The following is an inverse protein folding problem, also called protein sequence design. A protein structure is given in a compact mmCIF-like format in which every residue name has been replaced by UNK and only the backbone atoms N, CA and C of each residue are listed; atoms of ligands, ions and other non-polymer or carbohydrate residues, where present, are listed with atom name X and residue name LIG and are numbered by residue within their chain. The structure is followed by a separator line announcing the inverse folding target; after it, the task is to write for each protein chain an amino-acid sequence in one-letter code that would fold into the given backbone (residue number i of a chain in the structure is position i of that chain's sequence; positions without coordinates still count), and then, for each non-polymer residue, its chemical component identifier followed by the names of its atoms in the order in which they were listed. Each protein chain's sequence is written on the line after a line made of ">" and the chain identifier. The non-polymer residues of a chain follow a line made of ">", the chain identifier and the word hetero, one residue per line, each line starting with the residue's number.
data_IF_613913396873
#
_entry.id   IF_613913396873
#
_cell.length_a   1.000
_cell.length_b   1.000
_cell.length_c   1.000
_cell.angle_alpha   90.00
_cell.angle_beta   90.00
_cell.angle_gamma   90.00
#
_symmetry.space_group_name_H-M   'P 1'
#
loop_
_entity.id
_entity.type
_entity.pdbx_description
1 polymer ?
#
# COMPACT_ATOMS: atom_id res chain seq x y z
N UNK A 1 -1.46 -24.58 18.69
CA UNK A 1 -0.58 -24.97 17.10
C UNK A 1 -1.24 -24.08 16.11
N UNK A 2 -0.33 -22.55 16.18
CA UNK A 2 -0.38 -21.92 15.26
C UNK A 2 0.79 -21.87 14.36
N UNK A 3 1.06 -22.94 13.59
CA UNK A 3 1.44 -22.80 12.22
C UNK A 3 1.69 -21.31 11.60
N UNK A 4 2.17 -20.10 12.01
CA UNK A 4 2.50 -18.83 11.26
C UNK A 4 3.75 -19.45 9.71
N UNK A 5 2.49 -19.03 8.94
CA UNK A 5 2.62 -19.61 7.70
C UNK A 5 4.07 -18.67 6.73
N UNK A 6 5.39 -19.34 7.76
CA UNK A 6 6.62 -18.48 6.98
C UNK A 6 7.02 -18.39 5.36
N UNK A 7 6.11 -19.06 4.35
CA UNK A 7 5.87 -19.02 2.77
C UNK A 7 5.39 -17.91 2.45
N UNK A 8 4.52 -16.72 3.08
CA UNK A 8 4.48 -15.42 2.28
C UNK A 8 5.62 -14.75 1.78
N UNK A 9 6.80 -14.44 2.12
CA UNK A 9 7.96 -14.34 1.63
C UNK A 9 9.41 -14.56 0.73
N UNK A 10 9.14 -14.48 -0.15
CA UNK A 10 10.31 -15.51 -1.26
C UNK A 10 11.29 -14.70 -0.98
N UNK A 11 12.24 -15.15 -1.87
CA UNK A 11 13.87 -15.09 -2.55
C UNK A 11 12.93 -14.39 -4.05
N UNK A 12 13.63 -12.90 -4.00
CA UNK A 12 13.30 -11.93 -5.09
C UNK A 12 13.60 -13.21 -6.47
N UNK A 13 12.40 -13.59 -7.07
CA UNK A 13 12.10 -14.19 -8.47
C UNK A 13 13.16 -13.63 -9.57
N UNK A 14 13.13 -12.48 -9.69
CA UNK A 14 13.75 -11.81 -11.01
C UNK A 14 15.46 -11.69 -10.78
N UNK A 15 15.70 -12.20 -9.43
CA UNK A 15 17.52 -11.53 -9.22
C UNK A 15 17.79 -10.46 -8.90
N UNK A 16 18.94 -9.81 -8.49
CA UNK A 16 18.84 -8.10 -8.07
C UNK A 16 18.57 -7.27 -9.21
N UNK A 17 17.76 -6.75 -9.37
CA UNK A 17 17.40 -5.41 -10.09
C UNK A 17 18.59 -4.11 -9.78
N UNK A 18 19.25 -3.37 -10.71
CA UNK A 18 20.44 -2.84 -10.42
C UNK A 18 20.04 -1.54 -11.05
N UNK A 19 19.72 -0.74 -10.69
CA UNK A 19 19.04 0.74 -11.31
C UNK A 19 19.89 1.42 -11.37
N UNK A 20 20.47 2.49 -12.52
CA UNK A 20 21.45 3.73 -12.91
C UNK A 20 20.77 5.07 -12.19
N UNK A 21 21.37 5.55 -11.70
CA UNK A 21 21.22 7.36 -11.26
C UNK A 21 20.66 8.09 -12.25
N UNK A 22 20.68 7.55 -13.71
CA UNK A 22 19.53 8.31 -14.68
C UNK A 22 18.19 7.47 -14.39
N UNK A 23 17.78 6.32 -13.97
CA UNK A 23 16.62 5.21 -14.14
C UNK A 23 16.26 5.58 -12.60
N UNK A 24 16.90 5.63 -11.58
CA UNK A 24 16.74 6.09 -10.03
C UNK A 24 15.97 7.87 -10.45
N UNK A 25 16.76 8.53 -10.85
CA UNK A 25 16.02 10.21 -10.57
C UNK A 25 14.97 10.03 -11.93
N UNK A 26 14.74 9.67 -13.07
CA UNK A 26 13.74 9.78 -13.88
C UNK A 26 12.27 8.93 -12.69
N UNK A 27 12.61 7.81 -12.37
CA UNK A 27 11.43 6.65 -11.84
C UNK A 27 10.61 8.03 -10.59
N UNK A 28 11.56 8.86 -9.76
CA UNK A 28 11.26 10.01 -9.12
C UNK A 28 10.57 10.69 -9.19
N UNK A 29 10.94 11.21 -10.70
CA UNK A 29 10.31 12.23 -11.77
C UNK A 29 8.33 11.64 -12.16
N UNK A 30 8.74 10.87 -12.46
CA UNK A 30 7.20 10.27 -12.51
C UNK A 30 6.32 9.90 -11.87
N UNK A 31 7.02 9.76 -10.40
CA UNK A 31 5.99 8.89 -9.40
C UNK A 31 6.03 10.75 -8.75
N UNK A 32 6.12 11.24 -8.91
CA UNK A 32 6.44 12.70 -8.17
C UNK A 32 5.20 13.88 -9.27
N UNK A 33 5.37 13.89 -10.18
CA UNK A 33 4.24 14.03 -11.64
C UNK A 33 2.77 13.70 -11.36
N UNK A 34 2.93 11.88 -11.12
CA UNK A 34 1.77 11.75 -10.55
C UNK A 34 1.20 11.71 -9.50
N UNK A 35 1.88 11.61 -8.17
CA UNK A 35 1.48 12.19 -7.27
C UNK A 35 0.84 14.02 -7.13
N UNK A 36 1.39 15.27 -7.51
CA UNK A 36 1.27 16.33 -7.49
C UNK A 36 -0.51 16.52 -8.45
N UNK A 37 -0.79 15.47 -9.58
CA UNK A 37 -1.86 15.41 -10.50
C UNK A 37 -2.97 15.34 -9.32
N UNK A 38 -2.48 14.05 -8.61
CA UNK A 38 -3.54 13.20 -7.60
C UNK A 38 -3.90 14.45 -6.12
N UNK A 39 -2.76 15.37 -5.86
CA UNK A 39 -3.11 16.27 -4.93
C UNK A 39 -3.82 17.20 -5.36
N UNK A 40 -3.45 18.14 -6.51
CA UNK A 40 -4.49 18.33 -7.24
C UNK A 40 -5.96 17.98 -7.30
N UNK A 41 -6.08 17.20 -7.74
CA UNK A 41 -7.71 16.53 -7.72
C UNK A 41 -8.39 16.53 -6.59
N UNK A 42 -7.47 16.73 -5.06
CA UNK A 42 -7.78 16.26 -3.84
C UNK A 42 -8.13 17.81 -3.26
N UNK A 43 -7.27 18.44 -3.63
CA UNK A 43 -7.38 20.14 -3.50
C UNK A 43 -8.78 20.37 -3.84
N UNK A 44 -8.92 20.16 -5.27
CA UNK A 44 -10.48 19.79 -5.78
C UNK A 44 -11.40 19.65 -5.55
N UNK A 45 -11.64 18.17 -4.56
CA UNK A 45 -12.13 17.71 -3.53
C UNK A 45 -12.91 18.71 -2.96
N UNK A 46 -12.09 19.14 -1.53
CA UNK A 46 -11.78 19.75 -0.60
C UNK A 46 -12.86 21.02 -0.57
N UNK A 47 -12.54 21.95 -2.17
CA UNK A 47 -13.61 22.77 -2.34
C UNK A 47 -14.71 22.60 -3.05
N UNK A 48 -15.22 21.80 -3.47
CA UNK A 48 -16.51 21.20 -3.55
C UNK A 48 -16.92 20.60 -2.10
N UNK A 49 -16.82 20.65 -0.76
CA UNK A 49 -17.36 20.20 0.29
C UNK A 49 -17.24 18.09 0.10
N UNK A 50 -15.95 17.92 -0.49
CA UNK A 50 -15.81 16.88 -0.79
C UNK A 50 -17.52 15.96 -1.55
N UNK A 51 -17.68 16.29 -1.61
CA UNK A 51 -18.58 15.89 -2.61
C UNK A 51 -18.46 14.82 -3.98
N UNK A 52 -19.43 13.28 -3.78
CA UNK A 52 -19.20 12.39 -4.39
C UNK A 52 -20.42 12.39 -6.01
N UNK A 53 -19.52 12.47 -7.03
CA UNK A 53 -20.16 12.25 -8.56
C UNK A 53 -20.81 11.11 -8.51
N UNK A 54 -22.16 11.21 -7.75
CA UNK A 54 -23.34 9.70 -8.01
C UNK A 54 -23.44 9.23 -9.35
N UNK A 55 -23.72 9.97 -10.29
CA UNK A 55 -23.75 9.83 -12.09
C UNK A 55 -22.50 9.14 -12.38
N UNK A 56 -21.36 9.38 -12.09
CA UNK A 56 -19.96 8.72 -12.18
C UNK A 56 -19.80 7.54 -11.11
N UNK A 57 -19.58 7.61 -10.66
CA UNK A 57 -19.25 6.91 -8.90
C UNK A 57 -20.25 5.91 -8.55
N UNK A 58 -20.70 4.25 -8.60
CA UNK A 58 -21.74 3.31 -8.07
C UNK A 58 -21.14 3.43 -6.68
N UNK A 59 -21.42 3.57 -5.54
CA UNK A 59 -21.31 2.88 -4.00
C UNK A 59 -21.22 1.26 -4.31
N UNK A 60 -20.20 0.87 -4.23
CA UNK A 60 -19.98 -0.62 -4.06
C UNK A 60 -19.43 -1.28 -2.37
N UNK A 61 -18.85 -0.82 -1.65
CA UNK A 61 -18.47 -1.24 0.06
C UNK A 61 -18.53 0.12 0.73
N UNK A 62 -18.65 -0.91 1.70
CA UNK A 62 -18.37 0.55 3.01
C UNK A 62 -17.73 -0.30 4.39
N UNK A 63 -16.68 0.46 5.05
CA UNK A 63 -15.87 -0.17 6.18
C UNK A 63 -15.62 0.56 7.17
N UNK A 64 -16.50 0.93 8.08
CA UNK A 64 -16.01 2.36 9.20
C UNK A 64 -16.98 2.99 8.60
N UNK A 65 -16.17 4.44 8.62
CA UNK A 65 -16.88 5.27 7.38
C UNK A 65 -16.24 5.79 6.53
N UNK A 66 -14.98 4.94 6.01
CA UNK A 66 -15.14 4.94 4.69
C UNK A 66 -15.94 4.28 3.64
N UNK A 67 -15.52 4.76 2.55
CA UNK A 67 -16.43 4.46 1.35
C UNK A 67 -15.61 4.13 -0.19
N UNK A 68 -15.74 2.80 -0.48
CA UNK A 68 -15.31 2.66 -1.93
C UNK A 68 -16.67 2.50 -2.96
N UNK A 69 -16.19 3.21 -3.69
CA UNK A 69 -17.19 3.34 -5.23
C UNK A 69 -16.13 2.83 -6.39
N UNK A 70 -17.08 2.51 -7.68
CA UNK A 70 -16.67 1.86 -8.72
C UNK A 70 -17.41 2.69 -9.51
N UNK A 71 -16.58 3.15 -10.66
CA UNK A 71 -16.95 3.88 -12.16
C UNK A 71 -17.59 3.01 -12.50
N UNK A 72 -18.74 4.15 -12.93
CA UNK A 72 -19.88 3.24 -13.80
C UNK A 72 -19.38 2.96 -15.41
N UNK A 73 -19.83 1.88 -16.20
CA UNK A 73 -19.53 1.37 -17.34
C UNK A 73 -19.62 2.38 -18.78
N UNK A 74 -20.75 3.59 -18.73
CA UNK A 74 -21.38 3.70 -19.52
C UNK A 74 -20.20 5.52 -19.09
N UNK A 75 -19.81 5.93 -18.81
CA UNK A 75 -18.87 6.96 -18.46
C UNK A 75 -17.34 6.95 -19.03
N UNK A 76 -17.03 5.61 -20.21
CA UNK A 76 -15.76 5.20 -20.52
C UNK A 76 -15.85 3.93 -21.31
N UNK A 77 -16.91 3.91 -22.38
CA UNK A 77 -17.39 2.70 -22.87
C UNK A 77 -15.77 2.00 -23.51
N UNK A 78 -15.22 2.74 -23.89
CA UNK A 78 -13.85 2.47 -24.54
C UNK A 78 -12.42 2.06 -23.38
N UNK A 79 -12.54 2.31 -22.46
CA UNK A 79 -11.92 1.96 -21.04
C UNK A 79 -12.45 0.56 -20.69
N UNK A 80 -11.54 -0.58 -20.99
CA UNK A 80 -12.09 -1.95 -20.28
C UNK A 80 -11.55 -2.03 -18.67
N UNK A 81 -11.21 -1.10 -18.36
CA UNK A 81 -10.14 -0.63 -17.01
C UNK A 81 -11.34 -0.67 -15.66
N UNK A 82 -11.85 -1.68 -15.27
CA UNK A 82 -12.25 -1.29 -13.87
C UNK A 82 -11.45 0.13 -12.67
N UNK A 83 -12.26 1.22 -12.59
CA UNK A 83 -11.67 2.20 -11.67
C UNK A 83 -12.44 1.94 -10.19
N UNK A 84 -11.75 2.63 -9.55
CA UNK A 84 -12.42 2.40 -8.22
C UNK A 84 -11.57 4.00 -7.35
N UNK A 85 -12.72 4.61 -6.41
CA UNK A 85 -12.82 5.82 -5.61
C UNK A 85 -13.07 5.44 -4.38
N UNK A 86 -12.39 5.79 -3.47
CA UNK A 86 -12.12 5.23 -1.62
C UNK A 86 -12.47 7.06 -1.25
N UNK A 87 -13.30 7.21 -0.45
CA UNK A 87 -13.50 8.60 -0.01
C UNK A 87 -13.71 8.23 1.66
N UNK A 88 -13.35 9.05 2.38
CA UNK A 88 -13.79 9.61 3.86
C UNK A 88 -13.15 9.17 4.99
N UNK A 89 -13.08 9.23 6.11
CA UNK A 89 -12.58 9.11 7.49
C UNK A 89 -11.63 7.97 7.28
N UNK A 90 -10.75 7.89 7.89
CA UNK A 90 -9.73 6.80 8.63
C UNK A 90 -9.74 7.05 9.82
N UNK A 91 -9.29 5.81 10.74
CA UNK A 91 -9.43 6.04 12.24
C UNK A 91 -7.77 6.36 12.31
N UNK A 92 -7.30 7.57 13.76
CA UNK A 92 -6.09 7.33 13.89
C UNK A 92 -5.78 8.99 13.39
N UNK A 93 -4.56 9.75 13.82
CA UNK A 93 -4.04 10.55 13.06
C UNK A 93 -3.00 10.41 11.87
N UNK A 94 -2.94 11.64 11.41
CA UNK A 94 -2.16 11.11 9.87
C UNK A 94 -0.85 10.51 10.40
N UNK A 95 0.10 10.43 10.84
CA UNK A 95 1.08 10.46 11.48
C UNK A 95 1.16 8.95 11.83
N UNK A 96 0.11 8.18 12.39
CA UNK A 96 -0.48 6.59 13.02
C UNK A 96 -0.36 6.58 11.47
N UNK A 97 -1.28 6.79 10.65
CA UNK A 97 -1.93 5.92 9.38
C UNK A 97 -0.43 6.29 8.40
N UNK A 98 0.72 7.02 8.24
CA UNK A 98 1.56 7.09 7.82
C UNK A 98 2.56 5.92 8.24
N UNK A 99 2.43 5.82 9.74
CA UNK A 99 3.37 4.87 10.24
C UNK A 99 3.28 3.60 10.04
N UNK A 100 2.08 3.10 10.10
CA UNK A 100 1.30 1.59 9.43
C UNK A 100 1.72 1.62 8.03
N UNK A 101 1.26 2.27 7.26
CA UNK A 101 1.32 2.24 5.57
C UNK A 101 3.00 2.13 5.47
N UNK A 102 3.91 2.91 6.17
CA UNK A 102 5.45 2.74 5.50
C UNK A 102 6.12 1.82 5.85
N UNK A 103 6.13 0.63 4.41
CA UNK A 103 6.93 -0.26 4.49
C UNK A 103 7.88 -0.02 3.57
N UNK A 104 9.45 0.12 3.74
CA UNK A 104 10.10 0.48 2.64
C UNK A 104 11.24 -1.05 2.74
N UNK A 105 11.02 -1.91 3.42
CA UNK A 105 11.99 -2.90 3.88
C UNK A 105 11.20 -4.23 3.78
N UNK A 106 11.46 -5.31 3.75
CA UNK A 106 11.39 -6.88 3.45
C UNK A 106 10.68 -7.24 4.98
N UNK A 107 11.44 -7.03 5.99
CA UNK A 107 10.61 -6.67 7.42
C UNK A 107 9.68 -5.87 7.53
N UNK A 108 9.45 -4.98 7.00
CA UNK A 108 8.46 -3.91 7.34
C UNK A 108 7.06 -4.25 6.73
N UNK A 109 7.60 -4.79 5.08
CA UNK A 109 6.53 -5.62 4.57
C UNK A 109 6.05 -6.72 5.28
N UNK A 110 6.36 -7.64 6.13
CA UNK A 110 6.25 -8.15 6.54
C UNK A 110 5.55 -8.44 8.05
N UNK A 111 5.48 -6.99 8.87
CA UNK A 111 4.75 -6.61 9.55
C UNK A 111 3.47 -6.44 8.85
N UNK A 112 3.69 -5.44 7.78
CA UNK A 112 2.38 -4.95 7.54
C UNK A 112 1.27 -6.04 6.87
N UNK A 113 1.91 -7.17 6.02
CA UNK A 113 1.14 -7.98 5.37
C UNK A 113 -0.12 -9.26 6.53
N UNK A 114 0.97 -9.25 7.63
CA UNK A 114 0.52 -9.81 8.91
C UNK A 114 -0.85 -9.60 9.24
N UNK A 115 -1.28 -8.06 9.40
CA UNK A 115 -2.28 -7.53 9.49
C UNK A 115 -3.13 -7.43 8.52
N UNK A 116 -3.25 -6.94 7.46
CA UNK A 116 -3.54 -6.45 6.51
C UNK A 116 -4.02 -7.75 5.21
N UNK A 117 -3.26 -9.04 5.39
CA UNK A 117 -3.83 -10.16 4.19
C UNK A 117 -3.52 -9.49 3.18
N UNK A 118 -3.03 -8.27 2.56
CA UNK A 118 -3.40 -7.79 1.04
C UNK A 118 -2.46 -8.68 -0.07
N UNK A 119 -1.33 -9.32 0.42
CA UNK A 119 -1.01 -10.38 -0.63
C UNK A 119 0.02 -11.62 -0.16
N UNK A 120 0.04 -12.74 -1.03
CA UNK A 120 0.14 -13.79 -0.97
C UNK A 120 2.11 -13.93 -0.60
N UNK A 121 2.68 -13.23 -1.83
CA UNK A 121 4.02 -13.08 -1.80
C UNK A 121 4.54 -11.75 -2.14
N UNK A 122 5.48 -11.23 -2.02
CA UNK A 122 6.18 -10.28 -2.04
C UNK A 122 7.48 -10.04 -2.21
N UNK A 123 8.31 -8.91 -2.54
CA UNK A 123 9.89 -8.74 -2.77
C UNK A 123 9.89 -7.37 -2.92
N UNK A 124 11.14 -6.98 -1.99
CA UNK A 124 11.65 -5.83 -2.51
C UNK A 124 12.64 -5.92 -3.84
N UNK A 125 12.81 -4.93 -5.02
CA UNK A 125 13.26 -5.06 -6.23
C UNK A 125 14.88 -4.25 -5.66
N UNK A 126 14.23 -3.03 -5.85
CA UNK A 126 14.99 -2.06 -5.57
C UNK A 126 14.69 -0.93 -4.68
N UNK A 127 15.62 -0.58 -4.23
CA UNK A 127 15.43 0.74 -3.01
C UNK A 127 16.23 2.05 -3.67
N UNK A 128 15.34 3.19 -4.20
CA UNK A 128 15.88 4.18 -4.81
C UNK A 128 15.49 5.53 -3.85
N UNK A 129 14.81 5.80 -2.36
CA UNK A 129 15.07 6.66 -1.67
C UNK A 129 14.67 5.90 -0.51
N UNK A 130 15.45 6.12 0.59
CA UNK A 130 15.01 5.51 2.30
C UNK A 130 14.17 6.43 3.13
N UNK A 131 13.84 6.36 4.04
CA UNK A 131 13.26 7.58 4.82
C UNK A 131 14.29 7.90 5.76
N UNK A 132 14.45 9.18 6.31
CA UNK A 132 15.70 9.30 7.16
C UNK A 132 14.45 10.00 8.77
N UNK A 133 15.35 10.50 9.11
CA UNK A 133 14.77 10.91 10.62
C UNK A 133 14.31 11.83 10.66
N UNK A 134 14.49 12.83 9.39
CA UNK A 134 14.11 14.39 9.15
C UNK A 134 12.79 14.05 8.19
N UNK A 135 12.72 12.73 7.34
CA UNK A 135 11.58 12.49 6.52
C UNK A 135 11.18 11.35 7.00
N UNK A 136 10.94 10.77 7.94
CA UNK A 136 10.30 9.87 8.27
C UNK A 136 9.59 8.87 7.56
N UNK A 137 8.66 9.67 6.80
CA UNK A 137 7.67 8.99 5.71
C UNK A 137 7.86 9.04 4.15
N UNK A 138 9.35 9.32 4.27
CA UNK A 138 9.63 9.48 2.77
C UNK A 138 10.18 7.99 2.25
N UNK A 139 9.70 7.22 1.17
CA UNK A 139 10.34 6.28 0.86
C UNK A 139 9.83 6.38 -0.98
N UNK A 140 10.89 5.70 -1.85
CA UNK A 140 10.40 5.21 -3.11
C UNK A 140 11.01 4.18 -3.44
N UNK A 141 10.51 2.76 -3.55
CA UNK A 141 10.86 1.40 -3.85
C UNK A 141 10.31 0.93 -5.07
N UNK A 142 10.94 -0.10 -5.49
CA UNK A 142 10.62 -0.59 -6.19
C UNK A 142 10.29 -1.94 -5.60
N UNK A 143 8.67 -2.82 -5.90
CA UNK A 143 8.49 -4.19 -5.41
C UNK A 143 7.89 -4.96 -6.21
N UNK A 144 7.60 -5.95 -6.16
CA UNK A 144 6.68 -6.82 -6.61
C UNK A 144 5.82 -7.52 -5.44
N UNK A 145 4.62 -8.30 -5.79
CA UNK A 145 3.55 -8.58 -5.10
C UNK A 145 2.54 -9.65 -6.00
N UNK A 146 2.49 -10.73 -5.38
CA UNK A 146 1.38 -11.72 -6.33
C UNK A 146 0.39 -11.43 -5.18
N UNK A 147 -0.62 -11.22 -5.70
CA UNK A 147 -2.66 -11.24 -4.77
C UNK A 147 -2.79 -11.89 -5.77
N UNK A 148 -3.37 -13.05 -4.37
CA UNK A 148 -4.66 -14.44 -4.66
C UNK A 148 -5.87 -13.48 -4.88
N UNK A 149 -6.26 -14.27 -6.15
CA UNK A 149 -7.38 -14.21 -6.81
C UNK A 149 -8.54 -15.44 -5.84
N UNK A 150 -9.75 -15.01 -6.11
CA UNK A 150 -10.58 -16.47 -5.70
C UNK A 150 -10.61 -17.48 -6.61
N UNK A 151 -10.41 -18.90 -6.09
CA UNK A 151 -10.61 -19.96 -7.34
C UNK A 151 -9.30 -19.93 -7.96
N UNK A 152 -8.29 -19.25 -7.61
CA UNK A 152 -6.72 -19.80 -7.98
C UNK A 152 -6.40 -21.11 -7.28
N UNK A 153 -6.51 -20.93 -6.06
CA UNK A 153 -5.93 -22.41 -5.54
C UNK A 153 -6.76 -23.56 -5.90
N UNK A 154 -7.97 -23.35 -6.80
CA UNK A 154 -8.74 -24.53 -7.76
C UNK A 154 -8.28 -24.76 -9.09
N UNK A 155 -6.89 -23.93 -9.38
CA UNK A 155 -6.87 -24.18 -10.87
C UNK A 155 -7.75 -23.42 -12.16
N UNK A 156 -8.56 -22.87 -12.16
CA UNK A 156 -9.38 -22.15 -12.59
C UNK A 156 -9.10 -21.16 -12.69
N UNK A 157 -8.44 -20.42 -12.68
CA UNK A 157 -7.87 -18.91 -12.75
C UNK A 157 -6.13 -19.03 -12.38
N UNK A 158 -5.33 -17.81 -13.18
CA UNK A 158 -3.96 -18.13 -12.76
C UNK A 158 -3.65 -16.43 -11.70
N UNK A 159 -3.45 -16.86 -10.91
CA UNK A 159 -2.27 -15.81 -9.99
C UNK A 159 -2.23 -14.65 -10.88
N UNK A 160 -2.31 -13.36 -9.72
CA UNK A 160 -1.83 -12.03 -10.48
C UNK A 160 -0.65 -11.34 -9.85
N UNK A 161 0.51 -11.11 -10.77
CA UNK A 161 1.87 -10.60 -10.11
C UNK A 161 1.20 -9.11 -10.53
N UNK A 162 2.33 -8.14 -10.23
CA UNK A 162 2.56 -7.11 -10.54
C UNK A 162 4.32 -6.25 -10.09
N UNK A 163 4.54 -5.35 -10.68
CA UNK A 163 5.82 -4.94 -10.71
C UNK A 163 5.42 -3.68 -10.15
N UNK A 164 6.05 -2.77 -9.48
CA UNK A 164 5.59 -1.37 -9.37
C UNK A 164 6.41 -0.90 -8.52
N UNK A 165 6.54 0.54 -8.81
CA UNK A 165 7.13 1.78 -7.48
C UNK A 165 6.02 1.87 -6.79
N UNK A 166 6.45 1.92 -5.11
CA UNK A 166 5.53 2.68 -3.97
C UNK A 166 6.79 3.72 -3.71
N UNK A 167 5.89 4.74 -3.59
CA UNK A 167 6.16 6.10 -3.67
C UNK A 167 5.12 6.71 -2.19
N UNK A 168 5.77 7.18 -1.05
CA UNK A 168 5.62 7.66 0.26
C UNK A 168 5.61 9.16 0.49
N UNK A 169 5.22 9.83 1.16
CA UNK A 169 5.36 10.80 2.26
C UNK A 169 4.68 12.15 2.54
N UNK A 170 5.30 13.10 2.57
CA UNK A 170 4.29 14.66 3.42
C UNK A 170 4.09 15.45 2.16
N UNK A 171 2.97 16.02 1.75
CA UNK A 171 2.99 17.22 1.26
C UNK A 171 2.38 18.61 1.72
N UNK A 172 2.25 19.42 1.59
CA UNK A 172 1.56 20.65 2.33
C UNK A 172 0.45 21.45 1.25
N UNK A 173 -0.64 21.71 2.40
CA UNK A 173 -1.61 22.10 1.07
C UNK A 173 -1.03 24.11 1.56
N UNK A 174 -1.43 25.16 0.74
CA UNK A 174 -1.22 26.67 0.94
C UNK A 174 -1.30 26.91 2.01
N UNK A 175 -2.26 26.72 2.89
CA UNK A 175 -2.71 26.86 4.13
C UNK A 175 -1.64 26.28 5.24
N UNK A 176 -0.38 25.35 5.14
CA UNK A 176 0.45 24.62 5.28
C UNK A 176 -0.45 23.59 6.53
N UNK A 177 -1.12 22.95 6.03
CA UNK A 177 -1.59 21.56 6.52
C UNK A 177 -1.02 20.32 5.64
N UNK A 178 -0.87 19.29 6.59
CA UNK A 178 -0.06 18.31 6.17
C UNK A 178 -0.83 17.20 6.10
N UNK A 179 -0.73 16.87 4.27
CA UNK A 179 -1.43 15.87 3.47
C UNK A 179 -0.11 14.87 2.98
N UNK A 180 -0.46 13.08 3.69
CA UNK A 180 0.41 12.22 3.38
C UNK A 180 -0.44 11.99 2.04
N UNK A 181 0.91 11.01 1.34
CA UNK A 181 0.14 10.46 0.29
C UNK A 181 0.81 8.90 -0.01
N UNK A 182 0.71 7.76 -0.70
CA UNK A 182 0.78 6.70 -0.75
C UNK A 182 0.70 6.65 -2.66
N UNK A 183 1.48 6.46 -3.26
CA UNK A 183 1.46 5.99 -4.59
C UNK A 183 1.91 4.57 -4.77
N UNK A 184 1.20 3.64 -5.93
CA UNK A 184 1.92 2.76 -6.17
C UNK A 184 1.35 2.79 -7.58
N UNK A 185 2.85 2.68 -8.79
CA UNK A 185 2.29 2.29 -10.22
C UNK A 185 3.28 1.46 -10.39
N UNK A 186 2.75 0.64 -11.51
CA UNK A 186 3.36 -0.55 -12.47
C UNK A 186 4.64 -0.13 -13.14
N UNK A 187 5.49 -0.83 -13.36
CA UNK A 187 6.18 -0.26 -13.87
C UNK A 187 6.72 -1.37 -14.77
N UNK A 188 7.89 -1.14 -15.69
CA UNK A 188 8.16 -2.25 -16.33
C UNK A 188 9.69 -2.09 -16.50
N UNK A 189 10.63 -3.10 -16.36
CA UNK A 189 12.05 -3.61 -16.51
C UNK A 189 12.45 -4.37 -17.30
N UNK A 190 13.26 -4.43 -18.44
CA UNK A 190 13.77 -5.64 -19.04
C UNK A 190 14.27 -6.72 -18.53
N UNK A 191 14.90 -6.21 -17.63
CA UNK A 191 15.47 -7.78 -16.20
C UNK A 191 14.48 -8.59 -15.58
N UNK A 192 12.87 -7.58 -15.44
CA UNK A 192 12.08 -8.22 -14.71
C UNK A 192 11.21 -9.05 -15.57
N UNK A 193 11.45 -10.40 -16.19
CA UNK A 193 10.31 -11.14 -17.00
C UNK A 193 9.13 -11.65 -16.23
N UNK A 194 8.06 -12.01 -17.45
CA UNK A 194 6.83 -12.54 -16.53
C UNK A 194 7.10 -14.12 -16.15
N UNK A 195 6.10 -14.27 -14.60
CA UNK A 195 6.79 -15.42 -14.13
C UNK A 195 5.61 -16.49 -15.14
N UNK A 196 6.19 -17.80 -15.23
CA UNK A 196 5.55 -19.01 -14.74
C UNK A 196 3.77 -19.58 -13.88
N UNK A 197 2.86 -19.70 -14.64
CA UNK A 197 1.49 -19.76 -13.48
C UNK A 197 1.01 -18.72 -13.23
N UNK A 198 1.46 -17.55 -13.18
CA UNK A 198 1.04 -15.59 -13.13
C UNK A 198 0.95 -15.23 -13.92
N UNK A 199 -0.40 -14.43 -14.25
CA UNK A 199 -0.25 -13.50 -15.06
C UNK A 199 0.03 -11.69 -14.68
N UNK A 200 1.11 -11.24 -15.75
CA UNK A 200 1.43 -9.65 -15.69
C UNK A 200 0.34 -8.84 -14.96
N UNK A 201 -0.25 -8.22 -13.82
CA UNK A 201 -0.93 -7.04 -14.02
C UNK A 201 -0.50 -5.58 -14.09
N UNK A 202 -0.97 -4.74 -14.38
CA UNK A 202 -0.50 -3.36 -13.87
C UNK A 202 -1.60 -2.50 -13.33
N UNK A 203 -1.32 -1.81 -12.56
CA UNK A 203 -1.77 -0.78 -11.54
C UNK A 203 -1.70 0.44 -11.68
N UNK A 204 -2.47 1.60 -11.27
CA UNK A 204 -2.01 2.54 -10.69
C UNK A 204 -3.30 3.02 -9.71
N UNK A 205 -2.16 3.19 -8.47
CA UNK A 205 -3.28 3.38 -6.94
C UNK A 205 -2.51 4.56 -6.28
N UNK A 206 -3.47 5.79 -6.06
CA UNK A 206 -2.91 6.80 -5.08
C UNK A 206 -4.14 7.03 -4.08
N UNK A 207 -3.53 6.76 -3.11
CA UNK A 207 -4.06 7.62 -1.81
C UNK A 207 -3.57 9.00 -1.30
N UNK A 208 -4.67 9.97 -0.83
CA UNK A 208 -4.21 11.22 -0.30
C UNK A 208 -5.00 11.25 0.88
N UNK A 209 -4.14 11.46 2.05
CA UNK A 209 -4.68 11.69 3.39
C UNK A 209 -4.34 12.63 4.27
N UNK A 210 -5.59 13.62 4.77
CA UNK A 210 -5.63 14.71 5.63
C UNK A 210 -5.83 14.84 7.09
N UNK A 211 -5.20 14.89 7.60
CA UNK A 211 -5.69 15.47 9.06
C UNK A 211 -6.95 15.99 9.33
N UNK A 212 -7.78 15.93 9.96
CA UNK A 212 -9.78 16.73 9.99
C UNK A 212 -9.59 16.69 11.60
N UNK A 213 -9.10 15.98 12.70
CA UNK A 213 -9.08 15.86 13.73
C UNK A 213 -7.99 15.26 14.85
N UNK A 214 -8.17 15.07 16.30
CA UNK A 214 -7.37 14.36 16.70
C UNK A 214 -7.00 12.74 16.64
N UNK A 215 -7.85 12.67 16.39
CA UNK A 215 -8.20 11.07 16.04
C UNK A 215 -8.86 10.64 14.75
N UNK A 216 -8.82 11.30 13.40
CA UNK A 216 -9.56 11.48 12.14
C UNK A 216 -8.69 11.86 11.06
N UNK A 217 -8.12 11.19 10.32
CA UNK A 217 -7.64 11.86 8.54
C UNK A 217 -8.28 11.38 7.90
N UNK A 218 -9.20 12.32 6.94
CA UNK A 218 -9.74 11.99 6.00
C UNK A 218 -8.88 11.56 5.08
N UNK A 219 -9.46 10.83 3.66
CA UNK A 219 -8.53 9.96 2.86
C UNK A 219 -9.69 10.17 1.69
N UNK A 220 -8.67 10.24 0.32
CA UNK A 220 -9.40 9.93 -1.29
C UNK A 220 -8.33 9.52 -1.54
N UNK A 221 -8.93 7.83 -2.23
CA UNK A 221 -8.36 7.06 -2.97
C UNK A 221 -8.33 6.94 -4.14
N UNK A 222 -7.98 7.17 -5.24
CA UNK A 222 -8.34 6.63 -7.07
C UNK A 222 -7.29 5.32 -7.07
N UNK A 223 -7.87 4.09 -7.91
CA UNK A 223 -6.99 3.50 -8.68
C UNK A 223 -8.21 3.33 -10.31
N UNK A 224 -6.62 2.39 -11.07
CA UNK A 224 -6.99 1.66 -11.83
C UNK A 224 -6.49 0.34 -11.86
N UNK A 225 -6.80 -0.68 -12.02
CA UNK A 225 -6.44 -1.88 -12.60
C UNK A 225 -6.33 -2.32 -13.82
N UNK A 226 -5.53 -2.66 -14.23
CA UNK A 226 -5.54 -4.18 -15.83
C UNK A 226 -5.12 -5.51 -14.79
N UNK A 227 -5.97 -6.11 -14.50
CA UNK A 227 -5.79 -7.51 -14.47
C UNK A 227 -5.14 -8.32 -15.15
N UNK A 228 -4.52 -8.08 -16.57
CA UNK A 228 -3.73 -8.53 -17.58
C UNK A 228 -4.80 -10.28 -17.94
N UNK A 229 -4.10 -10.49 -19.14
CA UNK A 229 -5.23 -11.74 -19.69
C UNK A 229 -6.73 -11.60 -19.69
N UNK A 230 -7.52 -12.89 -19.83
CA UNK A 230 -8.61 -12.98 -19.58
C UNK A 230 -8.78 -13.56 -17.90
N UNK A 231 -9.29 -12.33 -17.50
CA UNK A 231 -9.70 -12.08 -15.99
C UNK A 231 -11.37 -11.92 -15.83
N UNK A 232 -12.24 -12.55 -14.74
CA UNK A 232 -13.59 -11.89 -15.22
C UNK A 232 -13.32 -10.93 -14.16
N UNK A 233 -14.04 -9.78 -14.80
CA UNK A 233 -13.72 -8.11 -13.92
C UNK A 233 -14.37 -8.10 -12.48
N UNK A 234 -15.24 -9.10 -12.25
CA UNK A 234 -15.86 -9.01 -11.19
C UNK A 234 -15.08 -8.98 -9.98
N UNK A 235 -13.68 -9.96 -10.17
CA UNK A 235 -12.66 -10.75 -9.93
C UNK A 235 -11.52 -9.59 -9.35
N UNK A 236 -11.01 -9.01 -10.72
CA UNK A 236 -10.53 -7.57 -10.79
C UNK A 236 -10.95 -6.57 -9.98
N UNK A 237 -12.48 -6.44 -10.37
CA UNK A 237 -12.94 -5.47 -8.56
C UNK A 237 -12.75 -5.57 -7.70
N UNK A 238 -13.13 -7.15 -7.10
CA UNK A 238 -12.88 -7.26 -5.79
C UNK A 238 -11.51 -7.28 -4.99
N UNK A 239 -10.39 -7.63 -5.71
CA UNK A 239 -8.78 -8.08 -5.72
C UNK A 239 -8.29 -5.85 -5.56
N UNK A 240 -8.77 -5.01 -6.37
CA UNK A 240 -8.98 -3.35 -5.94
C UNK A 240 -9.98 -3.34 -4.77
N UNK A 241 -10.66 -3.75 -4.26
CA UNK A 241 -11.54 -3.19 -3.47
C UNK A 241 -10.38 -3.91 -2.01
N UNK A 242 -9.83 -4.80 -1.86
CA UNK A 242 -9.48 -5.39 -1.05
C UNK A 242 -8.03 -4.75 -1.01
N UNK A 243 -7.61 -4.29 -1.88
CA UNK A 243 -5.99 -3.52 -2.16
C UNK A 243 -6.17 -2.22 -1.42
N UNK A 244 -7.43 -1.62 -1.88
CA UNK A 244 -7.79 0.01 -1.53
C UNK A 244 -7.89 0.00 0.05
N UNK A 245 -8.82 -0.93 0.34
CA UNK A 245 -9.23 -1.43 1.93
C UNK A 245 -8.57 -1.71 2.69
N UNK A 246 -7.10 -1.47 2.44
CA UNK A 246 -5.69 -2.15 3.29
C UNK A 246 -5.74 -0.35 4.31
N UNK A 247 -6.24 0.60 3.61
CA UNK A 247 -5.76 1.62 4.31
C UNK A 247 -6.63 1.97 5.36
N UNK A 248 -7.98 1.42 5.20
CA UNK A 248 -8.35 1.52 6.84
C UNK A 248 -7.87 0.79 7.86
N UNK A 249 -7.00 -0.29 7.29
CA UNK A 249 -6.28 -0.80 8.86
C UNK A 249 -4.69 -0.32 9.30
N UNK A 250 -4.34 1.14 8.58
CA UNK A 250 -3.24 1.51 8.72
C UNK A 250 -2.83 1.78 10.00
N UNK A 251 -3.59 2.78 10.21
CA UNK A 251 -3.53 3.04 11.91
C UNK A 251 -3.44 2.30 13.01
N UNK A 252 -4.11 0.93 12.54
CA UNK A 252 -4.04 -0.18 13.57
C UNK A 252 -2.67 -1.29 13.80
N UNK A 253 -2.17 -1.06 12.15
CA UNK A 253 -1.15 -1.29 11.86
C UNK A 253 0.01 -0.54 12.44
N UNK A 254 0.12 0.64 12.48
CA UNK A 254 1.21 1.55 12.93
C UNK A 254 1.16 1.10 14.81
N UNK A 255 -0.13 1.11 15.32
CA UNK A 255 -0.17 0.85 16.92
C UNK A 255 0.62 -0.62 16.98
N UNK A 256 0.65 -1.64 16.13
CA UNK A 256 1.37 -3.21 16.21
C UNK A 256 2.67 -3.24 15.96
N UNK A 257 2.86 -2.39 15.02
CA UNK A 257 4.54 -1.78 15.07
C UNK A 257 5.31 -1.53 16.04
N UNK A 258 4.34 -0.66 16.78
CA UNK A 258 5.06 0.30 17.97
C UNK A 258 5.19 -0.93 19.25
N UNK A 259 4.28 -1.83 19.22
CA UNK A 259 3.67 -2.89 20.39
C UNK A 259 4.92 -3.63 19.61
N UNK A 260 5.28 -3.97 18.83
CA UNK A 260 6.21 -4.69 18.61
C UNK A 260 7.85 -4.84 18.93
N UNK A 261 8.14 -3.37 18.34
CA UNK A 261 9.24 -2.93 19.02
C UNK A 261 9.83 -2.49 20.60
N UNK A 262 8.27 -2.30 20.79
CA UNK A 262 9.06 -2.17 22.75
C UNK A 262 8.81 -3.46 23.22
N UNK A 263 7.87 -4.36 22.92
CA UNK A 263 8.49 -5.65 23.24
C UNK A 263 9.63 -6.48 22.81
N UNK A 264 10.62 -6.15 21.49
CA UNK A 264 11.60 -6.17 21.15
C UNK A 264 12.52 -5.78 22.43
N UNK A 265 12.71 -4.15 22.82
CA UNK A 265 13.39 -3.73 23.52
C UNK A 265 13.47 -4.31 24.96
N UNK A 266 12.28 -4.78 25.38
CA UNK A 266 11.36 -4.89 27.10
C UNK A 266 12.69 -6.17 26.72
N UNK A 267 12.46 -7.02 26.18
CA UNK A 267 13.45 -8.50 25.87
C UNK A 267 14.58 -8.27 26.30
N UNK A 268 14.82 -6.88 25.15
CA UNK A 268 16.60 -6.92 25.02
C UNK A 268 17.29 -6.24 26.13
N UNK A 269 16.62 -5.83 27.06
CA UNK A 269 16.71 -5.28 28.29
C UNK A 269 16.35 -5.79 29.38
N UNK A 270 16.26 -6.83 29.37
CA UNK A 270 15.59 -8.54 30.23
C UNK A 270 16.73 -9.27 29.86
N UNK A 271 17.42 -9.67 28.65
CA UNK A 271 18.57 -10.16 28.26
C UNK A 271 20.16 -9.79 29.37
N UNK A 272 20.36 -8.19 28.80
CA UNK A 272 21.27 -7.51 29.43
C UNK A 272 21.34 -7.34 30.85
N UNK A 273 20.06 -7.81 31.19
CA UNK A 273 20.17 -7.26 32.94
C UNK A 273 20.21 -9.21 33.47
N UNK A 274 20.28 -9.81 32.65
CA UNK A 274 20.58 -11.56 33.14
C UNK A 274 19.36 -12.02 34.58
N UNK A 275 19.22 -12.94 34.95
CA UNK A 275 18.10 -13.59 35.90
C UNK A 275 19.14 -13.37 36.72
N UNK A 276 18.84 -12.69 37.84
CA UNK A 276 19.45 -12.91 39.32
C UNK A 276 20.50 -13.93 39.88
N UNK A 277 21.10 -13.74 39.96
CA UNK A 277 22.52 -15.26 40.40
C UNK A 277 21.85 -15.25 41.67
N UNK A 278 20.67 -16.80 41.96
CA UNK A 278 20.28 -17.34 42.85
C UNK A 278 21.46 -17.39 44.05
N UNK A 279 21.27 -16.74 45.02
CA UNK A 279 22.21 -16.40 45.97
C UNK A 279 21.24 -17.31 47.11
N UNK A 280 21.96 -18.77 47.32
CA UNK A 280 21.65 -19.36 48.40
C UNK A 280 21.94 -18.43 49.79
N UNK A 281 20.70 -18.28 50.62
CA UNK A 281 20.74 -18.07 52.31
C UNK A 281 21.82 -19.32 52.72
N UNK A 282 22.81 -18.98 52.91
CA UNK A 282 23.74 -19.48 54.01
C UNK A 282 24.37 -19.20 54.24
#
# INVERSE_FOLDING_TARGET
>A
NSSMNDQRFIINPFGQLVLTPVACTKLVEITDEIIMAKFEEYEEYLNINKEVDLQRWKKHSKSGLTTTYLERKYQNPDSKLPQVLMVGPLPGTLDENMFGLVNPTIESMRIKSSYLNDFNAAAVLATILEPTVDDPFRSVVVKWMEIDIPLASLGLVRNRDYVYIESTGILHLQNGERVGYHLLHSVTFPEVHELPNRVRGHMSFCGIFHQEGPDRTDCRGTGILNPGGDMIRAMAVMGMVQATMAGVKYSYCGQMKKLAWLLEQRQGDGRERGTPAYKPNC
#
